data_IF_372732847369
#
_entry.id   IF_372732847369
#
_cell.length_a   1.000
_cell.length_b   1.000
_cell.length_c   1.000
_cell.angle_alpha   90.00
_cell.angle_beta   90.00
_cell.angle_gamma   90.00
#
_symmetry.space_group_name_H-M   'P 1'
#
loop_
_entity.id
_entity.type
_entity.pdbx_description
1 polymer ?
#
# COMPACT_ATOMS: atom_id res chain seq x y z
N UNK A 1 15.99 -6.39 1.31
CA UNK A 1 15.58 -6.88 2.03
C UNK A 1 15.05 -6.19 2.75
N UNK A 2 13.81 -6.61 3.37
CA UNK A 2 12.71 -5.62 3.42
C UNK A 2 13.20 -5.95 5.34
N UNK A 3 13.00 -4.49 5.97
CA UNK A 3 13.36 -4.62 7.26
C UNK A 3 12.19 -4.58 8.20
N UNK A 4 10.80 -4.75 7.69
CA UNK A 4 9.95 -4.97 8.50
C UNK A 4 9.86 -3.75 9.99
N UNK A 5 10.32 -2.85 9.56
CA UNK A 5 10.17 -1.88 10.64
C UNK A 5 8.88 -1.18 10.14
N UNK A 6 8.07 -1.62 11.05
CA UNK A 6 6.84 -0.85 11.39
C UNK A 6 6.97 1.24 11.34
N UNK A 7 7.98 1.85 11.59
CA UNK A 7 8.32 2.91 11.37
C UNK A 7 8.55 3.70 9.94
N UNK A 8 8.21 2.86 9.31
CA UNK A 8 8.51 3.29 7.28
C UNK A 8 7.21 3.75 7.22
N UNK A 9 6.08 2.00 7.48
CA UNK A 9 4.97 2.01 7.33
C UNK A 9 4.14 3.13 8.11
N UNK A 10 4.49 3.47 9.11
CA UNK A 10 3.76 4.70 9.67
C UNK A 10 4.12 6.11 8.78
N UNK A 11 4.78 6.10 8.41
CA UNK A 11 5.71 6.91 8.03
C UNK A 11 5.15 7.65 6.46
N UNK A 12 4.85 6.45 5.76
CA UNK A 12 4.40 6.07 4.85
C UNK A 12 2.54 6.42 4.81
N UNK A 13 2.36 6.23 5.36
CA UNK A 13 0.49 6.32 6.15
C UNK A 13 0.84 7.96 6.47
N UNK A 14 1.32 8.72 7.20
CA UNK A 14 1.54 9.62 7.39
C UNK A 14 1.49 10.89 6.03
N UNK A 15 2.69 10.34 5.21
CA UNK A 15 3.02 11.15 4.36
C UNK A 15 1.50 10.96 3.11
N UNK A 16 0.90 10.25 2.64
CA UNK A 16 0.00 9.66 2.57
C UNK A 16 -1.58 10.29 2.47
N UNK A 17 -1.58 10.71 4.18
CA UNK A 17 -2.54 11.74 4.86
C UNK A 17 -2.55 12.75 4.10
N UNK A 18 -1.04 13.75 4.12
CA UNK A 18 -0.60 14.98 4.09
C UNK A 18 -0.65 15.29 2.54
N UNK A 19 -0.77 14.00 1.91
CA UNK A 19 -0.81 14.46 -0.01
C UNK A 19 -2.84 14.22 -0.25
N UNK A 20 -3.29 13.46 0.76
CA UNK A 20 -4.85 13.45 0.43
C UNK A 20 -5.15 15.07 0.80
N UNK A 21 -4.79 15.19 2.30
CA UNK A 21 -5.19 16.73 2.74
C UNK A 21 -4.83 17.97 1.79
N UNK A 22 -3.92 18.06 1.10
CA UNK A 22 -3.32 18.69 -0.26
C UNK A 22 -3.39 18.77 -1.38
N UNK A 23 -3.36 17.75 -1.89
CA UNK A 23 -3.46 17.63 -3.25
C UNK A 23 -4.88 16.70 -3.92
N UNK A 24 -5.68 16.08 -2.82
CA UNK A 24 -6.58 15.41 -3.71
C UNK A 24 -7.70 16.02 -4.34
N UNK A 25 -8.59 15.54 -5.18
CA UNK A 25 -9.51 16.32 -6.33
C UNK A 25 -10.94 15.86 -5.24
N UNK A 26 -11.53 16.42 -4.57
CA UNK A 26 -12.72 16.32 -3.69
C UNK A 26 -14.16 15.76 -5.00
N UNK A 27 -14.06 16.66 -5.80
CA UNK A 27 -14.93 16.61 -6.37
C UNK A 27 -14.99 15.60 -7.72
N UNK A 28 -13.43 15.10 -8.45
CA UNK A 28 -13.29 14.20 -9.62
C UNK A 28 -12.38 13.35 -9.27
N UNK A 29 -11.88 13.16 -8.02
CA UNK A 29 -10.68 11.85 -7.37
C UNK A 29 -10.09 12.20 -8.22
N UNK A 30 -8.54 11.10 -7.41
CA UNK A 30 -7.23 11.82 -8.20
C UNK A 30 -6.25 12.75 -7.05
N UNK A 31 -5.31 12.75 -7.81
CA UNK A 31 -4.39 14.35 -7.12
C UNK A 31 -3.91 14.98 -8.12
N UNK A 32 -4.10 16.51 -7.89
CA UNK A 32 -3.37 16.96 -8.11
C UNK A 32 -1.75 16.89 -8.27
N UNK A 33 -0.95 17.63 -9.16
CA UNK A 33 0.41 17.44 -8.94
C UNK A 33 0.93 18.42 -7.88
N UNK A 34 0.27 19.76 -7.63
CA UNK A 34 0.65 20.39 -6.53
C UNK A 34 -0.68 20.92 -5.83
N UNK A 35 0.27 21.06 -4.48
CA UNK A 35 -0.72 21.25 -3.39
C UNK A 35 -2.20 22.54 -3.81
N UNK A 36 -3.11 22.52 -2.48
CA UNK A 36 -4.13 23.43 -2.73
C UNK A 36 -3.59 24.60 -2.50
N UNK A 37 -2.53 25.33 -1.43
CA UNK A 37 -1.56 26.54 -1.26
C UNK A 37 -0.69 27.05 -2.60
N UNK A 38 -0.57 26.27 -3.50
CA UNK A 38 -0.02 26.84 -4.98
C UNK A 38 -0.95 27.72 -5.54
N UNK A 39 -1.28 29.31 -5.47
CA UNK A 39 -2.52 30.05 -6.08
C UNK A 39 -1.58 30.29 -7.53
N UNK A 40 -0.36 29.84 -7.78
CA UNK A 40 0.28 30.99 -9.03
C UNK A 40 -0.26 29.99 -10.48
N UNK A 41 -0.48 29.15 -10.05
CA UNK A 41 -1.45 28.08 -11.24
C UNK A 41 -2.68 28.44 -12.01
N UNK A 42 -3.27 29.04 -12.51
CA UNK A 42 -4.53 29.16 -12.69
C UNK A 42 -5.67 27.53 -13.34
N UNK A 43 -4.54 26.78 -13.52
CA UNK A 43 -5.01 25.73 -13.53
C UNK A 43 -4.03 24.31 -12.81
N UNK A 44 -5.57 23.40 -11.72
CA UNK A 44 -4.12 22.60 -11.07
C UNK A 44 -4.04 21.14 -11.94
N UNK A 45 -2.58 20.69 -12.66
CA UNK A 45 -3.08 19.96 -13.49
C UNK A 45 -2.69 18.63 -12.57
N UNK A 46 -3.45 17.14 -13.33
CA UNK A 46 -3.35 15.68 -12.49
C UNK A 46 -2.94 14.71 -13.75
N UNK A 47 -1.66 14.44 -13.49
CA UNK A 47 -1.00 13.85 -14.65
C UNK A 47 -1.34 12.22 -13.91
N UNK A 48 -1.15 11.69 -15.10
CA UNK A 48 -1.80 10.07 -15.41
C UNK A 48 -0.70 9.29 -16.04
N UNK A 49 -0.17 9.79 -17.15
CA UNK A 49 0.47 8.89 -18.00
C UNK A 49 1.89 7.91 -17.37
N UNK A 50 2.05 7.31 -17.84
CA UNK A 50 3.07 6.56 -17.08
C UNK A 50 3.88 6.46 -18.64
N UNK A 51 4.82 7.24 -18.30
CA UNK A 51 6.19 7.24 -19.02
C UNK A 51 7.42 6.64 -18.90
N UNK A 52 8.66 7.06 -18.83
CA UNK A 52 9.81 6.79 -18.71
C UNK A 52 9.82 6.36 -17.09
N UNK A 53 9.02 7.14 -16.28
CA UNK A 53 9.01 7.25 -14.82
C UNK A 53 7.27 6.76 -14.68
N UNK A 54 6.60 6.37 -13.37
CA UNK A 54 5.10 5.63 -13.64
C UNK A 54 4.95 7.61 -12.71
N UNK A 55 3.75 7.69 -13.05
CA UNK A 55 2.86 8.90 -12.77
C UNK A 55 2.62 9.31 -10.91
N UNK A 56 2.67 10.05 -10.76
CA UNK A 56 1.87 10.15 -9.30
C UNK A 56 0.90 9.67 -9.16
N UNK A 57 -0.33 9.92 -10.04
CA UNK A 57 -1.46 9.28 -9.67
C UNK A 57 -1.05 7.49 -9.70
N UNK A 58 -0.40 7.07 -10.43
CA UNK A 58 -0.36 5.63 -10.53
C UNK A 58 0.75 5.42 -9.46
N UNK A 59 1.92 6.03 -8.82
CA UNK A 59 2.16 5.17 -7.68
C UNK A 59 1.11 5.21 -6.74
N UNK A 60 0.43 6.76 -6.31
CA UNK A 60 -0.47 6.74 -4.99
C UNK A 60 -1.26 5.94 -5.29
N UNK A 61 -1.98 5.40 -6.41
CA UNK A 61 -2.62 4.13 -6.55
C UNK A 61 -2.47 2.99 -5.32
N UNK A 62 -1.33 2.82 -5.83
CA UNK A 62 -0.34 1.36 -5.51
C UNK A 62 -0.15 1.91 -4.01
N UNK A 63 0.42 3.18 -3.60
CA UNK A 63 0.33 3.23 -2.28
C UNK A 63 -0.88 3.18 -1.40
N UNK A 64 -2.16 3.73 -2.03
CA UNK A 64 -3.01 3.19 -1.50
C UNK A 64 -3.86 1.81 -0.87
N UNK A 65 -4.08 1.21 -1.67
CA UNK A 65 -3.82 -0.49 -2.25
C UNK A 65 -3.12 -0.88 -0.82
N UNK A 66 -1.45 -0.60 -0.92
CA UNK A 66 -0.98 -1.07 0.49
C UNK A 66 -1.07 -0.78 1.26
N UNK A 67 -0.98 0.07 1.88
CA UNK A 67 -1.76 0.96 3.30
C UNK A 67 -3.16 0.03 3.74
N UNK A 68 -4.03 0.28 2.43
CA UNK A 68 -5.40 -0.54 3.36
C UNK A 68 -4.68 -2.13 3.23
N UNK A 69 -4.10 -2.42 2.87
CA UNK A 69 -4.04 -3.98 3.52
C UNK A 69 -2.89 -4.19 4.40
N UNK A 70 -2.02 -3.14 4.26
CA UNK A 70 -0.83 -3.25 5.90
C UNK A 70 -1.72 -2.91 7.05
N UNK A 71 -2.91 -1.94 6.77
CA UNK A 71 -3.85 -1.00 8.11
C UNK A 71 -4.51 -2.27 8.63
N UNK A 72 -5.55 -2.37 7.24
CA UNK A 72 -6.58 -3.20 7.68
C UNK A 72 -7.83 -1.91 7.43
N UNK A 73 -7.47 -0.62 7.08
CA UNK A 73 -8.09 0.28 7.08
C UNK A 73 -8.55 0.50 5.74
N UNK A 74 -10.50 0.39 5.84
CA UNK A 74 -11.40 0.17 4.19
C UNK A 74 -11.09 1.96 3.46
N UNK A 75 -10.66 2.85 4.28
CA UNK A 75 -10.88 4.31 3.96
C UNK A 75 -9.91 4.42 2.56
N UNK A 76 -8.70 3.69 2.99
CA UNK A 76 -7.42 4.14 2.07
C UNK A 76 -8.18 3.03 0.65
N UNK A 77 -8.49 2.29 0.70
CA UNK A 77 -8.91 1.54 -0.43
C UNK A 77 -10.64 2.26 -1.47
N UNK A 78 -11.08 3.10 -0.01
CA UNK A 78 -12.23 3.67 -1.19
C UNK A 78 -11.67 4.78 -1.83
N UNK A 79 -10.46 5.28 -0.95
CA UNK A 79 -9.87 6.83 -1.87
C UNK A 79 -9.09 5.78 -3.46
N UNK A 80 -8.63 4.51 -3.39
CA UNK A 80 -8.09 3.70 -4.59
C UNK A 80 -9.48 3.40 -5.47
N UNK A 81 -10.91 3.15 -5.05
CA UNK A 81 -11.69 2.94 -5.61
C UNK A 81 -12.05 4.09 -6.66
N UNK A 82 -12.20 5.67 -5.70
CA UNK A 82 -12.35 6.85 -6.10
C UNK A 82 -11.47 7.08 -7.18
N UNK A 83 -10.25 6.78 -7.61
CA UNK A 83 -9.37 7.21 -8.47
C UNK A 83 -9.73 6.07 -9.52
N UNK A 84 -10.06 4.86 -9.52
CA UNK A 84 -9.49 3.84 -10.17
C UNK A 84 -11.01 4.23 -11.46
N UNK A 85 -12.38 4.72 -10.41
CA UNK A 85 -13.60 5.59 -11.16
C UNK A 85 -13.15 6.51 -11.89
N UNK A 86 -12.59 7.92 -11.31
CA UNK A 86 -12.32 8.92 -12.26
C UNK A 86 -11.26 8.74 -13.45
N UNK A 87 -10.56 7.85 -13.74
CA UNK A 87 -9.75 7.42 -14.41
C UNK A 87 -10.00 6.22 -15.55
N UNK A 88 -11.05 5.48 -15.20
CA UNK A 88 -11.36 4.12 -15.97
C UNK A 88 -11.67 4.53 -17.57
N UNK A 89 -12.35 5.75 -17.72
CA UNK A 89 -12.70 6.21 -19.54
C UNK A 89 -11.42 6.84 -20.08
N UNK A 90 -10.38 7.32 -19.24
CA UNK A 90 -8.98 7.78 -19.90
C UNK A 90 -7.97 6.55 -19.99
N UNK A 91 -8.22 5.48 -18.96
CA UNK A 91 -7.07 4.31 -19.25
C UNK A 91 -7.52 3.25 -20.48
N UNK A 92 -9.13 3.15 -20.50
CA UNK A 92 -10.04 2.39 -21.14
C UNK A 92 -9.70 3.18 -22.53
N UNK A 93 -9.42 3.77 -23.06
CA UNK A 93 -9.17 3.80 -24.26
C UNK A 93 -7.51 4.30 -25.12
N UNK A 94 -6.60 3.85 -24.35
CA UNK A 94 -5.30 3.85 -24.01
C UNK A 94 -4.55 3.41 -23.13
N UNK A 95 -4.95 2.08 -22.92
CA UNK A 95 -4.06 1.40 -21.48
C UNK A 95 -2.62 0.99 -21.58
N UNK A 96 -2.03 1.31 -22.90
CA UNK A 96 -0.57 1.14 -22.58
C UNK A 96 -0.28 2.55 -22.17
N UNK A 97 -0.59 3.68 -22.15
CA UNK A 97 0.04 4.48 -21.78
C UNK A 97 0.00 4.12 -20.23
N UNK A 98 -0.53 3.52 -19.23
CA UNK A 98 -0.87 3.79 -17.85
C UNK A 98 -0.71 2.50 -17.34
N UNK A 99 0.70 1.98 -17.61
CA UNK A 99 0.83 0.53 -17.22
C UNK A 99 1.08 0.21 -15.51
N UNK A 100 1.79 1.52 -14.71
CA UNK A 100 1.83 1.52 -13.44
C UNK A 100 0.53 1.16 -12.65
N UNK A 101 -0.28 2.46 -14.06
CA UNK A 101 -1.46 2.53 -13.24
C UNK A 101 -2.61 0.69 -13.11
N UNK A 102 -2.20 0.20 -14.55
CA UNK A 102 -2.75 -1.04 -14.54
C UNK A 102 -2.17 -2.20 -13.79
N UNK A 103 -1.05 -1.82 -13.36
CA UNK A 103 -0.42 -2.76 -12.45
C UNK A 103 -1.15 -2.73 -10.64
N UNK A 104 -1.41 -1.46 -10.21
CA UNK A 104 -2.37 -1.31 -9.07
C UNK A 104 -3.48 -1.84 -9.24
N UNK A 105 -4.56 -1.58 -10.41
CA UNK A 105 -5.88 -2.39 -10.85
C UNK A 105 -5.49 -3.72 -10.53
N UNK A 106 -4.58 -4.80 -11.24
CA UNK A 106 -4.62 -6.13 -11.29
C UNK A 106 -4.27 -6.31 -10.06
N UNK A 107 -3.08 -6.16 -8.44
CA UNK A 107 -3.21 -5.98 -7.50
C UNK A 107 -4.24 -5.51 -6.48
N UNK A 108 -5.73 -4.59 -7.26
CA UNK A 108 -6.68 -4.44 -6.32
C UNK A 108 -7.81 -5.76 -7.09
N UNK A 109 -7.68 -6.29 -8.06
CA UNK A 109 -8.41 -6.94 -8.75
C UNK A 109 -8.42 -8.69 -8.34
N UNK A 110 -7.06 -8.69 -8.16
CA UNK A 110 -6.94 -9.74 -8.42
C UNK A 110 -6.41 -10.82 -6.18
N UNK A 111 -7.05 -12.08 -6.14
CA UNK A 111 -6.79 -12.50 -4.66
C UNK A 111 -5.52 -11.80 -4.06
N UNK A 112 -5.23 -12.08 -3.03
CA UNK A 112 -4.17 -11.12 -2.47
C UNK A 112 -4.08 -12.13 -1.16
N UNK A 113 -2.32 -12.08 -0.68
CA UNK A 113 -2.44 -12.72 0.71
C UNK A 113 -1.84 -12.00 1.29
N UNK A 114 -2.79 -11.82 2.76
CA UNK A 114 -2.22 -10.57 4.01
C UNK A 114 -1.76 -11.73 4.43
N UNK A 115 -0.15 -11.91 4.98
CA UNK A 115 0.38 -12.65 5.81
C UNK A 115 1.38 -12.06 6.61
N UNK A 116 1.13 -12.15 8.33
CA UNK A 116 1.55 -11.81 9.26
C UNK A 116 2.00 -13.35 10.32
N UNK A 117 3.65 -12.56 9.72
CA UNK A 117 4.67 -13.98 10.95
C UNK A 117 4.77 -13.06 12.41
N UNK A 118 4.56 -14.10 13.10
CA UNK A 118 4.44 -14.00 14.49
C UNK A 118 5.70 -14.31 14.89
N UNK A 119 6.97 -14.00 15.66
CA UNK A 119 8.19 -14.81 16.07
C UNK A 119 9.19 -13.54 16.12
N UNK A 120 10.31 -14.30 16.78
CA UNK A 120 11.10 -13.67 16.80
C UNK A 120 12.15 -12.50 15.73
N UNK A 121 12.53 -11.64 15.28
CA UNK A 121 12.98 -11.13 14.25
C UNK A 121 14.70 -11.58 14.53
N UNK A 122 14.85 -11.80 13.26
CA UNK A 122 15.55 -12.74 12.87
C UNK A 122 16.52 -13.98 13.28
N UNK A 123 15.11 -15.05 14.10
CA UNK A 123 15.22 -16.31 14.87
C UNK A 123 15.17 -17.25 13.51
N UNK A 124 15.99 -18.36 13.06
CA UNK A 124 16.13 -19.12 12.12
C UNK A 124 14.57 -19.49 11.67
N UNK A 125 13.68 -19.67 12.45
CA UNK A 125 12.39 -19.91 11.65
C UNK A 125 11.70 -18.80 11.73
N UNK A 126 11.77 -18.09 11.63
CA UNK A 126 11.49 -16.56 11.58
C UNK A 126 11.87 -16.66 9.74
N UNK A 127 13.21 -16.70 9.60
CA UNK A 127 13.52 -16.71 8.30
C UNK A 127 13.66 -17.70 7.55
N UNK A 128 13.46 -18.42 7.99
CA UNK A 128 12.92 -20.06 6.96
C UNK A 128 11.12 -19.73 6.22
N UNK A 129 10.62 -18.80 7.02
CA UNK A 129 9.51 -18.77 6.92
C UNK A 129 9.27 -17.63 5.61
N UNK A 130 9.84 -16.65 6.13
CA UNK A 130 10.14 -15.34 5.02
C UNK A 130 11.25 -15.44 3.68
N UNK A 131 12.08 -16.30 3.80
CA UNK A 131 12.93 -17.34 3.02
C UNK A 131 11.81 -18.20 2.08
N UNK A 132 10.87 -19.05 2.68
CA UNK A 132 9.84 -19.84 1.94
C UNK A 132 8.76 -18.61 1.26
N UNK A 133 8.13 -17.76 1.42
CA UNK A 133 7.50 -16.99 1.04
C UNK A 133 8.27 -16.04 -0.42
N UNK A 134 9.29 -16.26 -0.17
CA UNK A 134 10.32 -15.27 -0.92
C UNK A 134 10.58 -16.19 -2.52
N UNK A 135 10.24 -17.56 -2.34
CA UNK A 135 10.85 -18.75 -3.65
C UNK A 135 9.80 -18.43 -4.67
N UNK A 136 8.75 -18.01 -4.22
CA UNK A 136 7.64 -17.78 -5.38
C UNK A 136 7.24 -16.63 -5.77
N UNK A 137 7.69 -15.71 -6.77
CA UNK A 137 6.68 -14.49 -7.32
C UNK A 137 5.43 -14.25 -7.19
N UNK A 138 4.95 -13.62 -5.95
CA UNK A 138 3.52 -12.87 -5.55
C UNK A 138 3.23 -11.80 -5.64
N UNK A 139 3.23 -11.04 -6.58
CA UNK A 139 3.52 -9.42 -6.48
C UNK A 139 1.84 -9.29 -5.76
N UNK A 140 1.26 -9.83 -5.29
CA UNK A 140 -0.48 -9.32 -4.51
C UNK A 140 -0.17 -10.10 -3.03
N UNK A 141 1.16 -10.32 -2.62
CA UNK A 141 1.43 -10.96 -1.11
C UNK A 141 1.85 -9.50 -0.26
N UNK A 142 1.21 -9.32 0.87
CA UNK A 142 1.76 -8.23 1.94
C UNK A 142 1.83 -9.11 2.98
N UNK A 143 3.25 -8.64 3.55
CA UNK A 143 3.69 -9.43 4.32
C UNK A 143 4.54 -8.73 5.19
N UNK A 144 4.11 -8.86 6.86
CA UNK A 144 4.87 -8.52 8.15
C UNK A 144 5.10 -9.29 8.98
N UNK A 145 5.96 -8.69 9.76
CA UNK A 145 6.55 -9.18 10.77
C UNK A 145 6.15 -9.22 12.39
N UNK A 146 5.50 -9.81 13.14
CA UNK A 146 5.30 -9.12 14.29
C UNK A 146 5.93 -9.90 15.49
N UNK A 147 7.17 -8.98 16.03
CA UNK A 147 8.08 -9.72 17.10
C UNK A 147 7.93 -8.92 18.64
N UNK A 148 8.57 -9.50 19.34
CA UNK A 148 8.53 -8.83 20.45
C UNK A 148 8.92 -7.39 20.34
N UNK A 149 9.89 -6.87 19.53
CA UNK A 149 10.01 -5.64 20.23
C UNK A 149 9.34 -5.11 19.17
N UNK A 150 8.41 -5.08 17.98
CA UNK A 150 7.51 -4.14 17.63
C UNK A 150 5.86 -3.99 17.69
N UNK A 151 5.73 -5.69 18.27
CA UNK A 151 4.33 -6.12 18.33
C UNK A 151 3.19 -4.99 18.97
N UNK A 152 3.43 -4.35 19.78
CA UNK A 152 2.63 -2.82 20.66
C UNK A 152 2.35 -2.17 19.39
N UNK A 153 3.65 -1.95 18.97
CA UNK A 153 3.67 -0.94 17.66
C UNK A 153 2.95 -1.00 16.77
N UNK A 154 3.01 -2.13 16.07
CA UNK A 154 2.12 -3.41 14.71
C UNK A 154 1.06 -3.30 14.97
N UNK A 155 0.35 -3.30 16.45
CA UNK A 155 -0.82 -3.59 16.72
C UNK A 155 -1.85 -2.50 16.86
N UNK A 156 -1.09 -1.02 17.25
CA UNK A 156 -1.70 0.27 16.99
C UNK A 156 -2.10 0.32 15.37
N UNK A 157 -0.85 0.01 14.77
CA UNK A 157 -0.93 0.37 13.11
C UNK A 157 -1.95 -0.35 12.39
N UNK A 158 -1.73 -1.60 12.86
CA UNK A 158 -2.49 -2.71 12.32
C UNK A 158 -3.04 -3.05 13.03
N UNK A 159 -4.35 -2.40 13.66
CA UNK A 159 -5.53 -2.92 14.47
C UNK A 159 -5.44 -4.82 14.43
N UNK A 160 -6.08 -5.25 13.15
CA UNK A 160 -6.71 -7.02 13.20
C UNK A 160 -5.08 -7.59 13.19
N UNK A 161 -3.79 -7.43 13.68
CA UNK A 161 -2.54 -8.37 13.94
C UNK A 161 -2.29 -8.09 15.60
N UNK A 162 -3.32 -7.71 16.27
CA UNK A 162 -3.56 -7.97 17.57
C UNK A 162 -3.64 -8.79 18.15
N UNK A 163 -4.27 -9.90 18.00
CA UNK A 163 -4.96 -11.70 18.36
C UNK A 163 -3.44 -12.50 17.63
N UNK A 164 -2.84 -11.97 16.79
CA UNK A 164 -2.05 -12.86 16.07
C UNK A 164 -0.55 -13.00 17.00
N UNK A 165 -0.57 -14.61 17.23
CA UNK A 165 0.84 -14.97 18.09
C UNK A 165 1.31 -16.04 17.47
N UNK A 166 2.95 -16.01 18.55
CA UNK A 166 3.21 -17.52 18.20
C UNK A 166 2.22 -18.98 18.46
N UNK A 167 2.55 -19.86 17.73
CA UNK A 167 1.27 -20.91 18.50
C UNK A 167 2.49 -22.15 18.47
N UNK A 168 1.72 -22.71 20.24
CA UNK A 168 3.09 -23.46 21.22
C UNK A 168 3.90 -23.06 21.11
N UNK A 169 4.51 -21.88 21.05
CA UNK A 169 6.25 -21.11 21.51
C UNK A 169 6.70 -21.28 20.57
N UNK A 170 5.99 -21.54 18.96
CA UNK A 170 6.98 -21.77 17.54
C UNK A 170 6.27 -20.69 16.85
N UNK A 171 7.00 -20.10 16.17
CA UNK A 171 6.71 -19.01 14.74
C UNK A 171 5.71 -19.30 14.16
N UNK A 172 4.81 -18.59 13.80
CA UNK A 172 3.63 -18.74 13.31
C UNK A 172 3.08 -17.93 11.97
N UNK A 173 2.90 -18.50 11.02
CA UNK A 173 2.40 -17.27 9.50
C UNK A 173 1.03 -17.97 9.68
N UNK A 174 0.41 -16.51 9.50
CA UNK A 174 -0.99 -16.19 9.67
C UNK A 174 -1.81 -15.83 8.57
N UNK A 175 -2.62 -16.05 7.56
CA UNK A 175 -3.27 -15.96 6.75
C UNK A 175 -4.97 -15.12 6.84
#
# INVERSE_FOLDING_TARGET
>A
RSTFDVAWAERAAALQEVMLKEMWDEAGGGFFLVGAQNQELPVRPKELYDGAIPSANSVTLMNLLWLSRLTGETAWADKADQMVRAFAGTIGRQPSAFTFFLCGLDFALRPGQDIVIAGESGSPDAERLLSALNLTFTPNQVTQLKSGDNASRLSRFAGYTDGLQVVQGQTAAHL
#
